data_IF_233474324436
#
_entry.id   IF_233474324436
#
_cell.length_a   1.000
_cell.length_b   1.000
_cell.length_c   1.000
_cell.angle_alpha   90.00
_cell.angle_beta   90.00
_cell.angle_gamma   90.00
#
_symmetry.space_group_name_H-M   'P 1'
#
loop_
_entity.id
_entity.type
_entity.pdbx_description
1 polymer ?
#
# COMPACT_ATOMS: atom_id res chain seq x y z
N UNK A 1 5.26 6.07 -12.80
CA UNK A 1 4.30 5.42 -13.95
C UNK A 1 3.75 6.29 -14.35
N UNK A 2 3.37 6.62 -15.49
CA UNK A 2 2.96 7.96 -16.40
C UNK A 2 1.55 7.68 -16.46
N UNK A 3 1.37 6.80 -16.60
CA UNK A 3 -0.92 7.20 -16.36
C UNK A 3 -0.82 7.06 -15.36
N UNK A 4 -1.14 6.94 -14.20
CA UNK A 4 -0.99 7.16 -12.83
C UNK A 4 -0.86 8.97 -12.76
N UNK A 5 0.22 9.27 -12.84
CA UNK A 5 1.12 10.47 -12.70
C UNK A 5 0.02 11.10 -13.62
N UNK A 6 -0.20 11.26 -14.64
CA UNK A 6 -1.29 12.30 -15.82
C UNK A 6 -2.67 11.68 -14.91
N UNK A 7 -3.69 11.15 -14.58
CA UNK A 7 -4.96 11.02 -13.78
C UNK A 7 -4.35 11.79 -12.50
N UNK A 8 -3.19 12.05 -11.36
CA UNK A 8 -3.26 12.58 -10.70
C UNK A 8 -3.42 13.66 -11.24
N UNK A 9 -2.57 14.07 -12.02
CA UNK A 9 -2.21 15.63 -12.14
C UNK A 9 -4.13 16.36 -12.49
N UNK A 10 -4.97 15.56 -13.32
CA UNK A 10 -5.95 15.61 -14.25
C UNK A 10 -6.99 16.02 -12.77
N UNK A 11 -7.09 14.82 -12.15
CA UNK A 11 -8.19 14.82 -11.30
C UNK A 11 -7.84 14.46 -9.86
N UNK A 12 -6.94 14.60 -9.32
CA UNK A 12 -6.32 14.53 -8.30
C UNK A 12 -6.17 16.45 -7.68
N UNK A 13 -6.33 16.37 -6.32
CA UNK A 13 -6.57 17.56 -6.00
C UNK A 13 -5.87 17.64 -4.51
N UNK A 14 -4.49 18.49 -4.69
CA UNK A 14 -3.69 19.22 -3.13
C UNK A 14 -4.99 20.11 -2.93
N UNK A 15 -5.18 19.66 -1.80
CA UNK A 15 -5.73 20.61 -0.26
C UNK A 15 -5.33 20.99 0.19
N UNK A 16 -4.05 20.86 0.43
CA UNK A 16 -2.53 21.22 1.38
C UNK A 16 -1.70 20.62 1.12
N UNK A 17 -0.27 21.36 1.59
CA UNK A 17 0.93 20.59 1.45
C UNK A 17 0.90 19.16 1.90
N UNK A 18 0.00 18.41 2.12
CA UNK A 18 0.06 17.24 3.30
C UNK A 18 -1.82 16.45 2.45
N UNK A 19 -2.49 16.87 1.95
CA UNK A 19 -3.97 16.14 2.01
C UNK A 19 -3.55 16.36 0.05
N UNK A 20 -3.94 14.95 -0.28
CA UNK A 20 -3.51 14.84 -1.79
C UNK A 20 -5.37 13.95 -1.92
N UNK A 21 -6.04 14.68 -2.57
CA UNK A 21 -7.36 13.82 -3.02
C UNK A 21 -7.33 13.01 -4.12
N UNK A 22 -7.78 11.84 -4.60
CA UNK A 22 -7.42 10.81 -5.56
C UNK A 22 -8.81 10.25 -5.15
N UNK A 23 -10.16 10.76 -5.07
CA UNK A 23 -11.20 9.93 -4.70
C UNK A 23 -12.37 9.47 -5.54
N UNK A 24 -12.15 10.45 -6.84
CA UNK A 24 -12.75 10.07 -8.34
C UNK A 24 -12.14 8.94 -8.92
N UNK A 25 -11.23 8.46 -8.53
CA UNK A 25 -10.38 6.93 -9.31
C UNK A 25 -10.23 5.70 -8.61
N UNK A 26 -9.21 6.16 -6.89
CA UNK A 26 -8.38 5.70 -5.98
C UNK A 26 -9.69 4.95 -5.19
N UNK A 27 -10.10 6.45 -4.25
CA UNK A 27 -10.27 6.18 -2.07
C UNK A 27 -12.07 5.95 -2.89
N UNK A 28 -12.83 6.20 -3.08
CA UNK A 28 -14.23 6.68 -3.22
C UNK A 28 -14.57 6.05 -4.63
N UNK A 29 -14.26 6.42 -5.70
CA UNK A 29 -15.03 5.99 -6.94
C UNK A 29 -13.44 4.96 -7.08
N UNK A 30 -13.26 3.85 -8.18
CA UNK A 30 -12.50 2.72 -8.29
C UNK A 30 -12.68 3.01 -10.00
N UNK A 31 -11.20 3.15 -10.48
CA UNK A 31 -11.15 3.18 -12.12
C UNK A 31 -10.67 2.14 -12.33
N UNK A 32 -11.23 0.95 -12.54
CA UNK A 32 -10.92 -0.69 -13.06
C UNK A 32 -9.77 -0.73 -13.75
N UNK A 33 -9.97 0.21 -15.16
CA UNK A 33 -8.82 0.62 -15.80
C UNK A 33 -7.20 0.54 -15.73
N UNK A 34 -7.70 2.09 -14.70
CA UNK A 34 -6.84 2.33 -14.12
C UNK A 34 -6.36 1.17 -12.87
N UNK A 35 -6.38 0.91 -12.50
CA UNK A 35 -6.45 -0.24 -10.73
C UNK A 35 -5.62 -1.44 -11.71
N UNK A 36 -5.99 -1.99 -12.82
CA UNK A 36 -5.32 -2.71 -13.85
C UNK A 36 -4.33 -2.48 -14.02
N UNK A 37 -4.30 -1.25 -14.45
CA UNK A 37 -2.76 -1.03 -15.13
C UNK A 37 -1.83 -1.22 -13.94
N UNK A 38 -2.40 -0.36 -12.81
CA UNK A 38 -0.93 -0.43 -11.84
C UNK A 38 -1.13 -1.44 -10.79
N UNK A 39 -1.92 -2.63 -10.64
CA UNK A 39 -1.68 -4.16 -10.47
C UNK A 39 -0.87 -4.94 -11.42
N UNK A 40 -0.73 -4.65 -12.74
CA UNK A 40 -0.20 -4.97 -13.90
C UNK A 40 1.23 -4.19 -13.15
N UNK A 41 1.45 -3.02 -13.16
CA UNK A 41 3.15 -3.00 -12.90
C UNK A 41 3.71 -3.25 -11.62
N UNK A 42 2.94 -3.48 -10.64
CA UNK A 42 3.32 -4.06 -9.16
C UNK A 42 4.01 -5.52 -10.11
N UNK A 43 3.22 -5.90 -10.65
CA UNK A 43 3.53 -7.70 -10.74
C UNK A 43 4.65 -7.62 -11.74
N UNK A 44 5.06 -6.93 -12.52
CA UNK A 44 6.21 -6.85 -13.08
C UNK A 44 7.07 -6.31 -13.25
N UNK A 45 7.23 -5.82 -11.97
CA UNK A 45 8.40 -5.13 -11.04
C UNK A 45 9.01 -6.37 -10.12
N UNK A 46 7.89 -7.20 -10.03
CA UNK A 46 8.22 -8.10 -8.65
C UNK A 46 8.26 -9.23 -9.16
N UNK A 47 8.19 -9.99 -10.42
CA UNK A 47 7.85 -11.00 -11.48
C UNK A 47 8.86 -12.05 -10.62
N UNK A 48 9.96 -11.85 -10.58
CA UNK A 48 11.32 -12.42 -10.28
C UNK A 48 11.62 -12.48 -9.13
N UNK A 49 10.64 -11.59 -7.89
CA UNK A 49 10.83 -11.98 -6.35
C UNK A 49 10.43 -12.98 -5.81
N UNK A 50 9.17 -13.87 -6.15
CA UNK A 50 9.05 -14.79 -5.89
C UNK A 50 7.78 -14.95 -5.11
N UNK A 51 6.63 -13.76 -5.16
CA UNK A 51 5.75 -13.53 -4.48
C UNK A 51 5.16 -14.73 -4.46
N UNK A 52 4.49 -14.97 -3.22
CA UNK A 52 3.90 -16.54 -3.24
C UNK A 52 2.20 -15.94 -2.72
N UNK A 53 1.93 -14.52 -1.96
CA UNK A 53 0.72 -13.91 -2.05
C UNK A 53 0.64 -12.51 -1.51
N UNK A 54 0.26 -11.80 -1.90
CA UNK A 54 -0.27 -9.79 -2.04
C UNK A 54 -0.65 -9.95 -0.22
N UNK A 55 -1.06 -9.19 0.29
CA UNK A 55 -1.40 -8.64 1.09
C UNK A 55 -1.34 -6.88 1.51
N UNK A 56 -2.59 -6.61 1.80
CA UNK A 56 -2.96 -5.00 2.00
C UNK A 56 -3.81 -4.70 3.26
N UNK A 57 -4.30 -3.48 3.20
CA UNK A 57 -4.61 -2.93 4.55
C UNK A 57 -6.04 -2.64 3.42
N UNK A 58 -7.47 -2.97 4.15
CA UNK A 58 -8.66 -1.89 3.96
C UNK A 58 -8.52 -0.28 4.36
N UNK A 59 -8.85 0.23 3.44
CA UNK A 59 -9.83 -0.32 2.10
C UNK A 59 -9.48 0.05 0.57
N UNK A 60 -8.98 1.10 0.78
CA UNK A 60 -8.36 1.78 -0.37
C UNK A 60 -7.19 1.05 -1.18
N UNK A 61 -6.23 0.13 -0.46
CA UNK A 61 -5.40 -0.62 -0.82
C UNK A 61 -5.96 -1.73 -1.96
N UNK A 62 -7.27 -2.47 -1.34
CA UNK A 62 -7.90 -3.70 -1.82
C UNK A 62 -7.53 -3.34 -3.43
N UNK A 63 -8.21 -2.32 -4.04
CA UNK A 63 -8.34 -2.27 -5.44
C UNK A 63 -7.44 -2.80 -6.54
N UNK A 64 -6.13 -1.53 -5.73
CA UNK A 64 -4.77 -1.96 -6.40
C UNK A 64 -4.30 -3.35 -6.12
N UNK A 65 -4.23 -3.75 -5.30
CA UNK A 65 -3.55 -4.93 -4.62
C UNK A 65 -4.49 -6.35 -5.15
N UNK A 66 -5.57 -6.53 -5.43
CA UNK A 66 -6.41 -7.92 -6.00
C UNK A 66 -6.17 -7.59 -7.35
N UNK A 67 -5.64 -6.84 -8.34
CA UNK A 67 -4.74 -6.24 -9.43
C UNK A 67 -3.43 -6.51 -9.72
N UNK A 68 -3.03 -6.99 -8.61
CA UNK A 68 -1.60 -7.01 -8.37
C UNK A 68 -1.74 -9.05 -8.36
N UNK A 69 -2.46 -8.84 -7.42
CA UNK A 69 -2.47 -10.32 -6.66
C UNK A 69 -2.92 -11.64 -8.39
N UNK A 70 -4.18 -10.67 -9.14
CA UNK A 70 -4.41 -11.82 -10.13
C UNK A 70 -3.40 -11.30 -11.56
N UNK A 71 -2.71 -10.24 -11.44
CA UNK A 71 -1.38 -10.34 -12.14
C UNK A 71 -0.80 -11.42 -12.25
N UNK A 72 -0.21 -11.55 -11.05
CA UNK A 72 0.85 -12.60 -9.90
C UNK A 72 0.57 -13.71 -10.12
N UNK A 73 -0.93 -13.76 -10.40
CA UNK A 73 -1.55 -15.39 -10.16
C UNK A 73 -1.63 -16.08 -8.48
N UNK A 74 -1.72 -15.16 -7.73
CA UNK A 74 -1.50 -15.74 -6.05
C UNK A 74 -2.58 -15.13 -5.09
N UNK A 75 -2.88 -15.36 -4.06
CA UNK A 75 -3.88 -15.18 -3.02
C UNK A 75 -3.69 -13.91 -2.77
N UNK A 76 -5.13 -13.38 -2.25
CA UNK A 76 -4.53 -12.00 -1.35
C UNK A 76 -5.17 -12.24 -0.33
N UNK A 77 -4.37 -11.33 1.15
CA UNK A 77 -4.62 -11.01 2.13
C UNK A 77 -5.17 -9.75 2.47
N UNK A 78 -6.11 -9.29 3.35
CA UNK A 78 -6.55 -8.29 3.64
C UNK A 78 -6.49 -7.87 4.93
N UNK A 79 -5.80 -7.17 5.65
CA UNK A 79 -5.73 -6.52 7.15
C UNK A 79 -6.61 -5.68 7.57
N UNK A 80 -7.22 -5.70 8.57
CA UNK A 80 -8.81 -4.87 8.70
C UNK A 80 -8.32 -4.06 10.37
N UNK A 81 -9.01 -2.72 9.90
CA UNK A 81 -8.61 -1.93 10.95
C UNK A 81 -9.66 -2.03 12.45
N UNK A 82 -10.30 -2.87 11.81
CA UNK A 82 -11.26 -3.17 12.75
C UNK A 82 -11.65 -4.51 13.29
N UNK A 83 -11.77 -5.03 14.62
CA UNK A 83 -12.17 -6.72 14.90
C UNK A 83 -14.10 -6.60 14.41
N UNK A 84 -13.92 -7.92 13.46
CA UNK A 84 -14.90 -8.45 13.51
C UNK A 84 -15.26 -9.06 14.65
N UNK A 85 -16.80 -8.71 15.71
CA UNK A 85 -17.14 -9.53 16.44
C UNK A 85 -17.27 -11.53 16.40
N UNK A 86 -17.50 -11.70 15.00
CA UNK A 86 -17.41 -13.06 14.39
C UNK A 86 -16.02 -13.61 14.53
N UNK A 87 -14.63 -13.12 14.21
CA UNK A 87 -13.73 -14.03 14.24
C UNK A 87 -12.87 -13.70 15.62
N UNK A 88 -12.86 -14.63 16.28
CA UNK A 88 -12.54 -14.95 17.70
C UNK A 88 -11.38 -15.55 17.69
N UNK A 89 -10.68 -16.55 16.72
CA UNK A 89 -9.43 -17.25 17.08
C UNK A 89 -8.21 -17.31 15.81
N UNK A 90 -7.18 -17.37 15.89
CA UNK A 90 -6.41 -16.68 14.73
C UNK A 90 -6.27 -15.30 14.35
N UNK A 91 -6.66 -14.37 15.97
CA UNK A 91 -6.36 -13.15 15.40
C UNK A 91 -5.11 -12.56 16.00
N UNK A 92 -4.09 -12.18 15.42
CA UNK A 92 -3.28 -11.07 15.94
C UNK A 92 -3.36 -9.41 15.47
N UNK A 93 -2.80 -8.95 16.30
CA UNK A 93 -3.25 -7.31 16.41
C UNK A 93 -2.11 -6.97 16.27
N UNK A 94 -1.97 -5.40 15.82
CA UNK A 94 -0.80 -4.33 16.45
C UNK A 94 -1.23 -2.94 16.30
N UNK A 95 -1.40 -2.07 17.37
CA UNK A 95 -1.30 -0.73 17.20
C UNK A 95 -0.47 -0.10 16.48
N UNK A 96 -1.38 1.23 15.60
CA UNK A 96 -0.78 1.47 14.75
C UNK A 96 -1.77 3.21 14.62
N UNK A 97 -0.42 4.36 14.52
CA UNK A 97 -1.31 5.48 14.71
C UNK A 97 -1.09 6.12 13.47
N UNK A 98 -2.33 6.53 13.38
CA UNK A 98 -2.51 7.56 11.92
C UNK A 98 -2.19 8.82 12.39
N UNK A 99 -1.35 9.48 11.38
CA UNK A 99 -0.85 10.99 11.76
C UNK A 99 -2.27 11.76 11.04
N UNK A 100 -3.27 11.16 9.80
CA UNK A 100 -3.83 11.81 8.65
C UNK A 100 -5.33 12.06 9.89
N UNK A 101 -5.58 11.15 10.60
CA UNK A 101 -6.63 11.06 11.88
C UNK A 101 -6.34 11.74 13.20
N UNK A 102 -5.17 11.72 13.32
CA UNK A 102 -4.37 12.29 14.74
C UNK A 102 -5.13 11.00 15.93
N UNK A 103 -5.42 9.55 15.34
CA UNK A 103 -6.12 8.78 16.31
C UNK A 103 -4.96 6.95 16.12
N UNK A 104 -4.90 6.46 16.78
CA UNK A 104 -4.41 4.99 16.96
C UNK A 104 -5.54 4.39 16.74
N UNK A 105 -5.19 3.26 15.67
CA UNK A 105 -6.41 2.03 15.61
C UNK A 105 -5.54 0.61 15.34
N UNK A 106 -6.25 -0.46 16.24
CA UNK A 106 -5.65 -1.79 15.98
C UNK A 106 -5.98 -1.97 14.53
N UNK A 107 -4.64 -2.58 13.76
CA UNK A 107 -4.55 -3.15 12.35
C UNK A 107 -4.65 -4.79 12.91
N UNK A 108 -5.17 -5.23 12.35
CA UNK A 108 -5.81 -7.08 12.41
C UNK A 108 -5.73 -8.44 11.60
N UNK A 109 -4.72 -8.96 11.55
CA UNK A 109 -4.63 -9.98 10.78
C UNK A 109 -5.56 -11.30 11.00
N UNK A 110 -6.15 -11.90 10.25
CA UNK A 110 -6.20 -13.26 10.47
C UNK A 110 -4.94 -14.37 10.28
N UNK A 111 -4.51 -15.16 11.11
CA UNK A 111 -2.83 -15.54 10.45
C UNK A 111 -3.14 -16.55 10.40
N UNK A 112 -4.26 -17.09 10.31
CA UNK A 112 -4.46 -18.70 9.45
C UNK A 112 -4.07 -18.61 7.94
N UNK A 113 -3.92 -17.57 7.27
CA UNK A 113 -3.76 -17.18 5.85
C UNK A 113 -2.31 -16.86 5.15
N UNK A 114 -1.95 -16.66 6.22
CA UNK A 114 -0.04 -16.52 6.00
C UNK A 114 0.96 -17.81 6.78
N UNK A 115 2.10 -18.22 6.06
CA UNK A 115 2.56 -19.27 7.03
C UNK A 115 4.02 -18.93 6.30
N UNK A 116 5.27 -19.65 7.41
CA UNK A 116 6.30 -19.33 7.49
C UNK A 116 7.38 -19.59 5.81
N UNK A 117 5.72 -20.69 4.50
CA UNK A 117 6.72 -20.75 3.37
C UNK A 117 6.14 -19.11 2.35
N UNK A 118 5.07 -18.15 3.10
CA UNK A 118 4.95 -16.94 2.29
C UNK A 118 5.68 -16.09 2.15
N UNK A 119 6.17 -15.52 0.93
CA UNK A 119 7.07 -14.33 0.34
C UNK A 119 5.58 -13.36 -0.14
N UNK A 120 5.56 -12.14 1.00
CA UNK A 120 4.42 -11.46 0.82
C UNK A 120 4.79 -10.02 0.15
N UNK A 121 3.77 -9.93 -0.89
CA UNK A 121 4.27 -7.95 -1.54
C UNK A 121 3.00 -7.84 -0.91
N UNK A 122 3.47 -6.55 0.12
CA UNK A 122 2.49 -5.64 0.45
C UNK A 122 2.57 -4.54 0.41
N UNK A 123 0.70 -4.14 -0.53
CA UNK A 123 0.90 -3.85 -1.11
C UNK A 123 -0.60 -1.99 -0.06
N UNK A 124 -0.06 -0.89 -0.49
CA UNK A 124 -1.42 0.24 0.21
C UNK A 124 -0.78 1.15 -0.56
N UNK A 125 -2.21 1.99 -0.60
CA UNK A 125 -3.03 2.93 -1.37
C UNK A 125 -1.93 4.08 -1.54
N UNK A 126 -1.36 4.56 -0.37
CA UNK A 126 -0.69 5.56 -0.03
C UNK A 126 0.45 5.64 1.45
N UNK A 127 1.65 6.09 0.65
CA UNK A 127 2.80 5.66 1.61
C UNK A 127 3.31 7.24 2.51
N UNK A 128 2.98 7.45 3.41
CA UNK A 128 3.27 8.51 4.16
C UNK A 128 4.69 8.63 4.87
N UNK A 129 3.99 8.95 6.46
CA UNK A 129 5.16 8.47 7.37
C UNK A 129 5.92 6.94 7.66
N UNK A 130 4.60 5.69 7.06
CA UNK A 130 5.18 4.62 7.04
C UNK A 130 4.52 3.48 7.92
N UNK A 131 3.59 4.28 9.03
CA UNK A 131 3.19 3.97 10.32
C UNK A 131 2.09 2.44 9.77
N UNK A 132 1.45 2.62 9.08
CA UNK A 132 0.30 1.17 8.14
C UNK A 132 1.44 0.50 7.84
N UNK A 133 2.33 0.96 6.88
CA UNK A 133 3.41 -0.39 6.41
C UNK A 133 4.21 -1.15 7.27
N UNK A 134 4.65 -0.21 8.66
CA UNK A 134 5.35 -0.95 9.86
C UNK A 134 4.68 -1.95 10.64
N UNK A 135 3.49 -1.18 10.38
CA UNK A 135 2.34 -2.14 11.09
C UNK A 135 1.90 -3.46 10.22
N UNK A 136 2.14 -3.50 9.20
CA UNK A 136 1.78 -4.26 8.61
C UNK A 136 2.56 -5.59 8.42
N UNK A 137 3.75 -5.02 8.16
CA UNK A 137 5.01 -5.85 8.25
C UNK A 137 5.10 -6.54 9.51
N UNK A 138 4.83 -5.85 10.86
CA UNK A 138 4.71 -6.68 12.08
C UNK A 138 4.09 -7.49 12.06
N UNK A 139 3.06 -7.44 11.80
CA UNK A 139 2.01 -8.55 11.38
C UNK A 139 2.10 -9.76 10.46
N UNK A 140 2.66 -9.43 9.33
CA UNK A 140 2.94 -10.56 8.37
C UNK A 140 4.32 -11.21 9.09
N UNK A 141 5.13 -10.95 9.79
CA UNK A 141 6.55 -11.46 10.29
C UNK A 141 5.90 -12.31 11.64
N UNK A 142 4.80 -11.61 12.52
CA UNK A 142 4.25 -12.36 13.70
C UNK A 142 3.14 -13.49 13.11
N UNK A 143 3.16 -13.38 12.22
CA UNK A 143 2.37 -14.64 11.48
C UNK A 143 3.38 -16.24 10.74
N UNK A 144 4.63 -15.70 10.57
CA UNK A 144 5.15 -16.74 10.28
C UNK A 144 5.61 -16.07 9.28
N UNK A 145 5.65 -15.34 7.94
CA UNK A 145 6.09 -15.08 7.03
C UNK A 145 6.87 -14.13 6.56
N UNK A 146 7.49 -13.97 5.11
CA UNK A 146 8.41 -12.75 5.47
C UNK A 146 7.85 -11.70 4.03
N UNK A 147 8.19 -10.42 4.45
CA UNK A 147 8.00 -9.26 3.86
C UNK A 147 9.09 -9.38 2.31
N UNK A 148 8.60 -9.67 1.09
CA UNK A 148 9.74 -9.74 0.52
C UNK A 148 9.24 -8.26 -0.47
N UNK A 149 8.73 -7.23 -0.33
CA UNK A 149 8.59 -6.35 -1.23
C UNK A 149 7.15 -5.31 -0.57
N UNK A 150 7.60 -4.42 -0.88
CA UNK A 150 6.42 -2.82 -0.19
C UNK A 150 6.25 -2.16 -1.83
N UNK A 151 4.82 -2.44 -2.08
CA UNK A 151 4.14 -1.52 -3.19
C UNK A 151 3.62 -0.21 -2.57
N UNK A 152 3.82 0.83 -3.40
CA UNK A 152 2.76 1.77 -2.88
C UNK A 152 2.04 2.71 -3.99
N UNK A 153 1.01 2.84 -3.82
CA UNK A 153 0.28 3.24 -5.16
C UNK A 153 0.51 5.18 -5.54
N UNK A 154 1.06 5.68 -4.40
CA UNK A 154 1.08 6.50 -4.11
C UNK A 154 1.71 7.02 -2.99
N UNK A 155 3.24 7.38 -2.93
CA UNK A 155 4.39 7.69 -2.05
C UNK A 155 4.25 9.13 -1.79
N UNK A 156 4.12 9.86 -0.50
CA UNK A 156 4.11 11.67 -0.17
C UNK A 156 5.91 11.41 -0.10
N UNK A 157 7.06 11.50 -0.72
CA UNK A 157 8.52 11.44 -0.76
C UNK A 157 8.55 12.44 0.20
N UNK A 158 8.40 13.36 0.50
CA UNK A 158 8.86 14.39 0.84
C UNK A 158 8.24 13.92 2.38
N UNK A 159 7.59 13.40 3.07
CA UNK A 159 7.78 12.20 4.13
C UNK A 159 8.19 11.00 4.00
N UNK A 160 8.79 10.81 6.01
CA UNK A 160 10.02 9.89 5.94
C UNK A 160 9.63 8.29 5.53
N UNK A 161 8.30 7.79 5.30
CA UNK A 161 7.87 6.67 5.22
C UNK A 161 8.50 5.96 3.85
N UNK A 162 9.35 6.25 3.06
CA UNK A 162 9.70 5.87 1.71
C UNK A 162 11.17 5.15 2.28
N UNK A 163 11.69 6.47 2.37
CA UNK A 163 13.24 5.81 3.09
C UNK A 163 13.07 5.54 4.71
N UNK A 164 12.50 5.19 5.39
CA UNK A 164 12.42 4.44 6.30
C UNK A 164 12.57 2.79 6.05
N UNK A 165 11.45 3.04 5.11
CA UNK A 165 11.34 1.15 4.59
C UNK A 165 12.20 0.54 4.05
N UNK A 166 13.31 1.47 2.74
CA UNK A 166 14.17 1.47 2.65
C UNK A 166 15.43 1.48 3.24
N UNK A 167 15.91 2.00 4.03
CA UNK A 167 16.65 1.64 5.55
C UNK A 167 16.58 0.58 6.19
N UNK A 168 15.44 0.19 6.69
CA UNK A 168 15.26 -1.09 7.09
C UNK A 168 15.10 -2.18 6.28
N UNK A 169 15.75 -2.30 5.06
CA UNK A 169 16.37 -3.58 3.84
C UNK A 169 14.71 -4.06 3.24
N UNK A 170 13.52 -3.48 3.03
CA UNK A 170 12.12 -3.64 2.59
C UNK A 170 12.31 -3.31 1.37
N UNK A 171 12.73 -3.82 0.03
CA UNK A 171 12.40 -3.27 -1.23
C UNK A 171 11.26 -2.71 -0.92
N UNK A 172 11.49 -1.38 -1.77
CA UNK A 172 10.01 -0.35 -1.68
C UNK A 172 10.06 0.32 -3.05
N UNK A 173 8.87 0.33 -3.45
CA UNK A 173 8.38 0.86 -4.82
C UNK A 173 7.24 1.79 -5.08
N UNK A 174 7.28 3.04 -5.21
CA UNK A 174 6.29 3.53 -5.43
C UNK A 174 5.73 4.09 -6.68
N UNK A 175 4.41 3.60 -7.38
CA UNK A 175 4.40 4.29 -8.83
C UNK A 175 4.12 5.74 -9.16
N UNK A 176 3.83 6.43 -8.15
CA UNK A 176 3.69 7.86 -7.88
C UNK A 176 4.57 7.77 -6.92
N UNK A 177 5.35 8.61 -7.09
CA UNK A 177 6.42 9.44 -6.25
C UNK A 177 5.82 11.13 -5.74
N UNK A 178 4.76 11.66 -4.93
CA UNK A 178 5.24 13.19 -5.15
C UNK A 178 6.42 13.73 -4.25
N UNK A 179 6.70 14.59 -4.87
CA UNK A 179 7.97 15.14 -4.41
C UNK A 179 7.86 16.66 -3.79
N UNK A 180 6.97 16.82 -3.72
CA UNK A 180 6.18 18.65 -3.51
C UNK A 180 4.58 18.40 -4.08
N UNK A 181 3.60 19.14 -2.93
CA UNK A 181 2.31 19.42 -3.34
C UNK A 181 1.82 20.44 -2.45
N UNK A 182 0.85 21.41 -3.22
CA UNK A 182 0.23 22.83 -2.68
C UNK A 182 -1.12 23.24 -3.32
N UNK A 183 -1.57 24.30 -3.07
CA UNK A 183 -2.75 24.43 -3.58
C UNK A 183 -2.63 24.39 -5.23
N UNK A 184 -3.10 24.03 -6.29
CA UNK A 184 -2.66 24.10 -7.48
C UNK A 184 -1.54 23.60 -7.93
N UNK A 185 -0.72 23.27 -7.63
CA UNK A 185 0.02 22.14 -7.99
C UNK A 185 0.45 20.40 -7.12
N UNK A 186 1.21 19.52 -8.18
CA UNK A 186 1.60 18.67 -7.66
C UNK A 186 2.71 18.17 -8.74
N UNK A 187 4.04 18.17 -7.78
CA UNK A 187 5.00 17.44 -8.46
C UNK A 187 5.65 16.15 -7.94
N UNK A 188 6.30 15.60 -8.97
CA UNK A 188 6.69 14.36 -8.80
C UNK A 188 8.17 14.21 -8.69
N UNK A 189 8.51 12.88 -8.07
CA UNK A 189 9.95 12.89 -7.95
C UNK A 189 10.08 11.93 -10.02
N UNK A 190 11.56 12.49 -10.24
CA UNK A 190 11.71 11.44 -11.44
C UNK A 190 11.59 9.97 -11.59
N UNK A 191 11.33 9.45 -12.03
CA UNK A 191 11.25 7.71 -11.86
C UNK A 191 12.60 7.38 -12.22
N UNK A 192 12.61 6.48 -10.56
CA UNK A 192 14.17 5.90 -10.70
C UNK A 192 14.39 4.70 -11.97
N UNK A 193 15.44 5.00 -12.81
CA UNK A 193 16.01 4.12 -13.77
C UNK A 193 16.32 2.80 -13.84
#
# INVERSE_FOLDING_TARGET
MEILKQRILRDGRALSERVLLVDSFLNHQVDPKLMRAVGGAFAERFRDAGITKVVTIEASGIAPAVMAAEALDVPMVIMKKSVSSILREGIIQTEVFSFTKNEAYLLTLKSDFLTGADRVLLIDDFLANGEAAFGAIRLIEQAGARVQAVGAVIAKAFQPGLQKLRAAGYPTVALAAVSRMGDGFIEFEEDEK
#
